data_IF_307639432905
#
_entry.id   IF_307639432905
#
_cell.length_a   1.000
_cell.length_b   1.000
_cell.length_c   1.000
_cell.angle_alpha   90.00
_cell.angle_beta   90.00
_cell.angle_gamma   90.00
#
_symmetry.space_group_name_H-M   'P 1'
#
loop_
_entity.id
_entity.type
_entity.pdbx_description
1 polymer ?
#
# COMPACT_ATOMS: atom_id res chain seq x y z
N UNK A 1 -2.26 -3.19 29.09
CA UNK A 1 -0.85 -2.42 28.09
C UNK A 1 -1.93 -3.42 26.47
N UNK A 2 -2.52 -2.68 25.70
CA UNK A 2 -3.19 -2.72 24.55
C UNK A 2 -2.06 -2.88 23.13
N UNK A 3 -1.53 -4.52 22.96
CA UNK A 3 -0.86 -4.68 21.85
C UNK A 3 -1.40 -4.65 20.62
N UNK A 4 -1.50 -3.52 19.97
CA UNK A 4 -2.41 -3.11 18.58
C UNK A 4 -1.54 -4.21 17.55
N UNK A 5 -1.79 -5.33 17.58
CA UNK A 5 -1.07 -6.13 16.47
C UNK A 5 -1.20 -5.52 15.23
N UNK A 6 -0.38 -5.30 14.41
CA UNK A 6 -0.37 -4.93 13.33
C UNK A 6 -1.03 -5.93 12.30
N UNK A 7 -2.09 -5.18 11.75
CA UNK A 7 -2.82 -6.39 10.74
C UNK A 7 -1.93 -6.81 9.77
N UNK A 8 -1.37 -8.68 9.93
CA UNK A 8 -0.75 -9.19 8.95
C UNK A 8 -1.24 -8.63 7.71
N UNK A 9 -0.08 -8.26 6.32
CA UNK A 9 0.33 -8.35 5.19
C UNK A 9 -0.84 -9.32 4.32
N UNK A 10 -1.38 -8.82 3.52
CA UNK A 10 -2.28 -9.73 2.56
C UNK A 10 -1.40 -10.23 1.15
N UNK A 11 -1.09 -10.79 0.74
CA UNK A 11 -0.21 -11.33 -0.30
C UNK A 11 -0.18 -10.39 -1.72
N UNK A 12 -1.20 -9.52 -1.51
CA UNK A 12 -1.60 -8.79 -2.48
C UNK A 12 -0.50 -7.24 -2.04
N UNK A 13 -0.90 -7.11 -0.53
CA UNK A 13 0.53 -6.15 -0.69
C UNK A 13 1.78 -6.43 0.03
N UNK A 14 2.11 -7.67 -0.20
CA UNK A 14 2.92 -7.89 0.05
C UNK A 14 3.95 -7.99 -1.86
N UNK A 15 3.33 -8.45 -2.29
CA UNK A 15 3.72 -8.64 -3.75
C UNK A 15 3.90 -6.90 -4.64
N UNK A 16 3.12 -5.92 -4.20
CA UNK A 16 3.06 -4.39 -4.20
C UNK A 16 4.29 -3.89 -3.76
N UNK A 17 4.38 -4.06 -2.32
CA UNK A 17 5.62 -3.61 -1.97
C UNK A 17 7.09 -4.38 -2.86
N UNK A 18 7.10 -5.46 -2.83
CA UNK A 18 8.42 -6.15 -3.51
C UNK A 18 8.63 -5.44 -5.43
N UNK A 19 7.46 -5.84 -5.31
CA UNK A 19 7.32 -5.25 -7.21
C UNK A 19 7.65 -3.96 -7.16
N UNK A 20 7.60 -2.72 -6.56
CA UNK A 20 8.10 -1.45 -6.07
C UNK A 20 9.49 -1.23 -5.79
N UNK A 21 9.67 -2.21 -4.72
CA UNK A 21 11.20 -2.47 -4.58
C UNK A 21 12.05 -2.82 -5.85
N UNK A 22 11.89 -3.47 -6.58
CA UNK A 22 12.53 -3.84 -7.60
C UNK A 22 12.90 -3.34 -8.61
N UNK A 23 11.68 -1.88 -8.46
CA UNK A 23 11.72 -1.01 -9.63
C UNK A 23 12.03 -0.05 -9.83
N UNK A 24 12.07 0.47 -8.28
CA UNK A 24 11.94 2.33 -7.83
C UNK A 24 13.16 2.77 -9.11
N UNK A 25 14.22 2.12 -8.79
CA UNK A 25 15.86 2.91 -9.39
C UNK A 25 15.26 3.17 -11.29
N UNK A 26 14.50 2.11 -11.60
CA UNK A 26 13.94 2.53 -12.98
C UNK A 26 12.85 3.22 -13.17
N UNK A 27 12.25 3.52 -12.24
CA UNK A 27 10.86 4.69 -12.54
C UNK A 27 11.23 5.90 -13.18
N UNK A 28 10.99 6.86 -13.44
CA UNK A 28 11.11 8.16 -14.30
C UNK A 28 10.59 9.03 -13.31
N UNK A 29 10.99 10.02 -12.98
CA UNK A 29 10.64 11.13 -12.08
C UNK A 29 11.91 12.31 -11.60
N UNK A 30 11.04 13.19 -11.10
CA UNK A 30 12.16 13.82 -9.95
C UNK A 30 12.31 13.83 -8.80
N UNK A 31 12.95 14.38 -8.37
CA UNK A 31 13.01 14.22 -6.23
C UNK A 31 11.64 14.54 -5.97
N UNK A 32 10.71 15.21 -6.53
CA UNK A 32 9.00 15.32 -5.66
C UNK A 32 8.41 14.47 -5.90
N UNK A 33 8.63 14.07 -7.27
CA UNK A 33 7.29 12.50 -7.76
C UNK A 33 8.20 11.27 -6.89
N UNK A 34 9.64 11.26 -6.93
CA UNK A 34 10.52 9.84 -5.61
C UNK A 34 9.58 9.83 -4.05
N UNK A 35 9.76 11.58 -3.57
CA UNK A 35 8.93 11.52 -2.55
C UNK A 35 7.67 10.97 -2.34
N UNK A 36 7.00 11.64 -3.28
CA UNK A 36 5.43 10.47 -3.35
C UNK A 36 4.87 9.47 -3.56
N UNK A 37 6.06 8.78 -4.23
CA UNK A 37 6.25 7.42 -4.07
C UNK A 37 6.38 6.50 -2.95
N UNK A 38 7.82 7.37 -1.98
CA UNK A 38 7.86 6.69 -1.01
C UNK A 38 6.64 6.55 -0.10
N UNK A 39 6.12 8.30 0.21
CA UNK A 39 4.81 7.88 0.78
C UNK A 39 3.70 7.21 0.71
N UNK A 40 3.53 7.10 -0.70
CA UNK A 40 2.70 6.05 -1.05
C UNK A 40 2.92 4.76 -0.44
N UNK A 41 4.05 4.14 -0.96
CA UNK A 41 4.46 2.77 -0.51
C UNK A 41 4.37 2.35 0.76
N UNK A 42 4.96 3.71 1.80
CA UNK A 42 5.02 3.52 3.64
C UNK A 42 3.05 3.37 3.53
N UNK A 43 2.33 3.92 3.01
CA UNK A 43 0.82 4.16 3.36
C UNK A 43 0.34 2.42 3.42
N UNK A 44 0.79 1.83 2.06
CA UNK A 44 0.28 0.57 1.26
C UNK A 44 1.07 -0.67 2.67
N UNK A 45 2.67 -0.04 3.00
CA UNK A 45 2.90 -0.89 4.14
C UNK A 45 1.98 -1.04 5.57
N UNK A 46 0.71 -0.15 6.05
CA UNK A 46 -0.04 -0.18 6.57
C UNK A 46 -0.79 -0.81 6.01
N UNK A 47 -1.23 -1.17 5.16
CA UNK A 47 -2.33 -1.96 4.30
C UNK A 47 -3.39 -1.49 3.25
N UNK A 48 -3.55 -1.68 2.62
CA UNK A 48 -4.37 -1.37 1.20
C UNK A 48 -5.77 -0.70 1.90
N UNK A 49 -6.27 0.48 1.44
CA UNK A 49 -7.66 1.01 1.87
C UNK A 49 -8.85 0.07 1.76
N UNK A 50 -9.70 -0.25 3.36
CA UNK A 50 -10.96 -0.54 3.12
C UNK A 50 -11.85 0.45 3.32
N UNK A 51 -13.48 -0.03 3.29
CA UNK A 51 -14.51 0.79 4.21
C UNK A 51 -14.43 1.54 4.98
N UNK A 52 -13.64 0.97 5.69
CA UNK A 52 -13.40 1.90 7.01
C UNK A 52 -12.91 3.64 6.91
N UNK A 53 -11.88 3.65 5.61
CA UNK A 53 -11.46 4.97 5.60
C UNK A 53 -12.32 5.80 4.58
N UNK A 54 -12.75 7.01 5.12
CA UNK A 54 -14.09 7.63 4.33
C UNK A 54 -14.15 7.95 3.23
N UNK A 55 -12.69 8.00 2.67
CA UNK A 55 -12.87 8.47 1.10
C UNK A 55 -12.47 6.97 0.28
N UNK A 56 -12.53 5.79 1.13
CA UNK A 56 -12.77 4.57 0.42
C UNK A 56 -14.34 3.90 0.67
N UNK A 57 -15.15 4.63 1.13
CA UNK A 57 -16.80 3.81 1.70
C UNK A 57 -17.15 3.42 0.67
N UNK A 58 -16.72 3.63 -0.63
CA UNK A 58 -17.74 2.68 -1.35
C UNK A 58 -16.63 1.47 -2.44
N UNK A 59 -15.39 1.83 -2.09
CA UNK A 59 -14.49 0.57 -2.61
C UNK A 59 -13.50 -0.16 -1.67
N UNK A 60 -13.38 -1.37 -1.42
CA UNK A 60 -13.02 -2.09 -0.60
C UNK A 60 -11.66 -3.04 -1.19
N UNK A 61 -10.45 -1.78 -1.76
CA UNK A 61 -8.75 -2.38 -2.54
C UNK A 61 -8.89 -3.45 -1.97
N UNK A 62 -8.67 -3.72 -0.44
CA UNK A 62 -7.87 -4.61 0.46
C UNK A 62 -8.39 -5.92 -0.35
N UNK A 63 -10.12 -5.71 -0.22
CA UNK A 63 -10.70 -7.18 -0.71
C UNK A 63 -10.95 -7.36 -2.45
N UNK A 64 -10.47 -6.24 -3.09
CA UNK A 64 -10.37 -6.92 -4.48
C UNK A 64 -9.06 -7.17 -4.89
N UNK A 65 -8.16 -6.45 -4.14
CA UNK A 65 -6.54 -6.63 -4.75
C UNK A 65 -6.75 -8.42 -4.13
N UNK A 66 -7.47 -9.06 -3.45
CA UNK A 66 -7.47 -10.43 -3.03
C UNK A 66 -8.21 -11.36 -3.55
N UNK A 67 -8.59 -11.10 -4.86
CA UNK A 67 -9.33 -11.56 -5.83
C UNK A 67 -8.24 -12.18 -7.44
N UNK A 68 -7.43 -11.40 -7.19
CA UNK A 68 -6.27 -11.61 -8.04
C UNK A 68 -5.11 -12.22 -7.83
#
# INVERSE_FOLDING_TARGET
MNMHAQPQRTPAETALIDAFGDRLSLLPGDGAVMLKRDDAIETIKHGLPTRRVESWHYTDLRRLLNTV
#
